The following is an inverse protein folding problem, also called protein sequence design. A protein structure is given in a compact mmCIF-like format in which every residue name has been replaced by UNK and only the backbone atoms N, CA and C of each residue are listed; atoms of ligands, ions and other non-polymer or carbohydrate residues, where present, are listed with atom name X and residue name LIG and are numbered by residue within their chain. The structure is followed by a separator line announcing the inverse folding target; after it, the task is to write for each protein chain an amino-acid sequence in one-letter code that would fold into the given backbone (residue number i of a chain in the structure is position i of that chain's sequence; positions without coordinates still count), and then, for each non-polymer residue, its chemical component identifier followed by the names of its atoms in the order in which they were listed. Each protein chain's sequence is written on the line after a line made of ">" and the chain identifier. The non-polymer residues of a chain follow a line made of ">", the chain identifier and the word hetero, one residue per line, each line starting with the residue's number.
data_IF_971546182957
#
_entry.id   IF_971546182957
#
_cell.length_a   1.000
_cell.length_b   1.000
_cell.length_c   1.000
_cell.angle_alpha   90.00
_cell.angle_beta   90.00
_cell.angle_gamma   90.00
#
_symmetry.space_group_name_H-M   'P 1'
#
loop_
_entity.id
_entity.type
_entity.pdbx_description
1 polymer ?
#
# COMPACT_ATOMS: atom_id res chain seq x y z
N UNK A 1 2.52 -19.31 5.47
CA UNK A 1 1.21 -19.82 4.74
C UNK A 1 2.10 -19.93 3.19
N UNK A 2 1.02 -20.87 2.44
CA UNK A 2 1.40 -20.87 1.31
C UNK A 2 0.34 -20.35 0.26
N UNK A 3 0.06 -18.76 0.02
CA UNK A 3 -0.81 -18.43 -1.03
C UNK A 3 -0.78 -18.73 -2.17
N UNK A 4 -1.52 -19.80 -2.91
CA UNK A 4 -1.64 -19.99 -4.28
C UNK A 4 -2.50 -18.80 -5.32
N UNK A 5 -2.28 -17.96 -6.39
CA UNK A 5 -2.87 -17.42 -6.78
C UNK A 5 -2.46 -17.89 -7.99
N UNK A 6 -4.00 -17.68 -9.32
CA UNK A 6 -3.59 -18.14 -10.55
C UNK A 6 -2.58 -16.96 -11.38
N UNK A 7 -2.12 -17.56 -12.17
CA UNK A 7 -0.92 -16.22 -13.11
C UNK A 7 -2.17 -15.51 -13.68
N UNK A 8 -3.22 -15.25 -14.03
CA UNK A 8 -4.67 -14.39 -14.57
C UNK A 8 -5.02 -13.82 -13.27
N UNK A 9 -4.80 -13.84 -11.75
CA UNK A 9 -5.83 -13.55 -11.11
C UNK A 9 -6.25 -12.19 -11.52
N UNK A 10 -5.75 -11.51 -11.80
CA UNK A 10 -6.12 -9.82 -11.69
C UNK A 10 -6.37 -9.26 -13.28
N UNK A 11 -6.23 -10.28 -13.81
CA UNK A 11 -6.84 -9.90 -15.43
C UNK A 11 -7.55 -8.84 -15.74
N UNK A 12 -7.16 -8.17 -16.08
CA UNK A 12 -8.41 -6.70 -16.81
C UNK A 12 -8.73 -5.45 -14.82
N UNK A 13 -7.93 -6.29 -14.55
CA UNK A 13 -8.37 -5.06 -13.33
C UNK A 13 -7.85 -4.13 -13.32
N UNK A 14 -7.55 -2.51 -12.39
CA UNK A 14 -7.14 -2.03 -12.54
C UNK A 14 -6.64 -1.00 -10.82
N UNK A 15 -5.20 -1.27 -10.91
CA UNK A 15 -4.72 -1.55 -9.43
C UNK A 15 -4.11 -0.03 -9.54
N UNK A 16 -4.61 0.90 -8.15
CA UNK A 16 -3.71 1.92 -7.98
C UNK A 16 -2.48 1.73 -6.61
N UNK A 17 -1.44 1.73 -7.06
CA UNK A 17 -0.71 1.33 -6.02
C UNK A 17 0.48 2.80 -5.41
N UNK A 18 0.36 2.96 -4.29
CA UNK A 18 1.00 4.41 -3.64
C UNK A 18 2.07 3.36 -3.20
N UNK A 19 3.42 4.63 -3.53
CA UNK A 19 4.83 4.80 -3.10
C UNK A 19 5.43 3.05 -3.94
N UNK A 20 4.78 3.38 -5.66
CA UNK A 20 4.98 2.19 -6.57
C UNK A 20 6.85 2.56 -6.51
N UNK A 21 7.70 3.74 -6.03
CA UNK A 21 8.72 3.82 -6.69
C UNK A 21 9.59 3.02 -6.24
N UNK A 22 9.44 2.13 -5.40
CA UNK A 22 10.74 1.82 -4.37
C UNK A 22 10.05 -0.14 -3.35
N UNK A 23 10.55 -0.47 -3.20
CA UNK A 23 10.45 -1.37 -2.37
C UNK A 23 9.61 -2.30 -2.72
N UNK A 24 8.15 -2.22 -1.19
CA UNK A 24 6.94 -3.28 -1.25
C UNK A 24 6.13 -2.67 -2.29
N UNK A 25 6.31 -1.61 -2.53
CA UNK A 25 5.25 -0.74 -3.41
C UNK A 25 5.30 -1.09 -5.02
N UNK A 26 6.82 -1.07 -5.23
CA UNK A 26 7.49 -1.73 -6.40
C UNK A 26 7.34 -2.93 -6.74
N UNK A 27 7.68 -3.27 -5.86
CA UNK A 27 7.41 -5.48 -5.98
C UNK A 27 5.86 -5.86 -6.37
N UNK A 28 4.88 -4.68 -5.70
CA UNK A 28 3.77 -5.07 -5.73
C UNK A 28 3.41 -4.82 -6.48
N UNK A 29 3.33 -3.72 -7.71
CA UNK A 29 2.94 -3.18 -8.52
C UNK A 29 3.91 -3.66 -9.95
N UNK A 30 4.80 -3.98 -10.31
CA UNK A 30 5.07 -5.66 -10.91
C UNK A 30 4.37 -7.01 -11.08
N UNK A 31 4.04 -6.97 -9.48
CA UNK A 31 3.56 -8.89 -9.27
C UNK A 31 2.32 -8.76 -9.89
N UNK A 32 1.75 -7.37 -9.44
CA UNK A 32 0.22 -7.21 -10.30
C UNK A 32 -0.04 -6.93 -11.70
N UNK A 33 0.81 -6.29 -12.35
CA UNK A 33 1.29 -6.01 -13.96
C UNK A 33 1.23 -7.75 -14.43
N UNK A 34 2.27 -8.61 -13.57
CA UNK A 34 2.46 -10.35 -13.91
C UNK A 34 0.92 -10.85 -14.04
N UNK A 35 0.20 -10.85 -13.06
CA UNK A 35 -0.89 -11.09 -12.86
C UNK A 35 -2.05 -10.65 -13.75
N UNK A 36 -2.10 -9.73 -14.82
CA UNK A 36 -2.55 -9.35 -15.63
C UNK A 36 -3.37 -7.89 -15.29
N UNK A 37 -3.06 -7.30 -14.47
CA UNK A 37 -3.47 -6.14 -13.76
C UNK A 37 -2.86 -4.40 -14.94
N UNK A 38 -4.03 -3.95 -15.10
CA UNK A 38 -3.24 -2.28 -15.05
C UNK A 38 -3.11 -1.30 -14.13
N UNK A 39 -1.66 -1.49 -14.10
CA UNK A 39 -1.35 -0.88 -12.56
C UNK A 39 -1.51 0.70 -12.76
N UNK A 40 -1.58 1.29 -11.97
CA UNK A 40 -1.69 2.98 -11.69
C UNK A 40 -0.39 3.01 -10.80
N UNK A 41 0.64 3.46 -11.28
CA UNK A 41 1.55 3.99 -10.50
C UNK A 41 1.97 4.92 -9.85
N UNK A 42 1.60 5.26 -8.69
CA UNK A 42 1.73 6.44 -7.78
C UNK A 42 2.87 6.73 -6.48
N UNK A 43 3.48 8.09 -6.82
CA UNK A 43 4.36 8.35 -5.86
C UNK A 43 4.98 9.63 -6.57
N UNK A 44 6.12 10.12 -5.68
CA UNK A 44 6.80 11.12 -5.92
C UNK A 44 8.09 11.80 -6.77
N UNK A 45 8.92 10.65 -7.07
CA UNK A 45 9.62 10.29 -8.19
C UNK A 45 9.92 9.80 -9.22
N UNK A 46 9.41 10.48 -10.06
CA UNK A 46 9.11 10.19 -11.19
C UNK A 46 10.05 9.57 -12.18
N UNK A 47 11.14 10.13 -11.48
CA UNK A 47 12.31 8.49 -12.78
C UNK A 47 12.15 7.20 -12.09
N UNK A 48 11.94 6.98 -10.87
CA UNK A 48 11.65 5.67 -9.99
C UNK A 48 9.87 5.19 -11.09
N UNK A 49 9.08 5.76 -11.25
CA UNK A 49 7.91 5.35 -11.66
C UNK A 49 8.29 5.24 -12.76
N UNK A 50 8.35 6.12 -14.07
CA UNK A 50 9.25 5.70 -15.13
C UNK A 50 9.59 4.83 -15.55
N UNK A 51 11.34 3.99 -14.39
CA UNK A 51 11.56 2.78 -14.25
C UNK A 51 10.59 1.89 -14.73
N UNK A 52 9.86 1.77 -13.63
CA UNK A 52 8.76 0.11 -13.24
C UNK A 52 7.90 0.33 -14.22
N UNK A 53 7.23 1.62 -15.17
CA UNK A 53 6.85 1.60 -16.64
C UNK A 53 7.25 0.99 -17.63
N UNK A 54 8.39 1.42 -17.61
CA UNK A 54 9.65 0.98 -18.75
C UNK A 54 9.69 -1.12 -18.74
N UNK A 55 9.83 -1.10 -17.15
CA UNK A 55 9.88 -2.98 -16.75
C UNK A 55 8.57 -3.39 -17.28
N UNK A 56 7.48 -2.96 -16.81
CA UNK A 56 6.49 -3.63 -17.25
C UNK A 56 6.13 -3.72 -19.18
N UNK A 57 6.24 -2.32 -19.81
CA UNK A 57 6.33 -2.70 -20.86
C UNK A 57 6.66 -3.68 -21.59
N UNK A 58 8.54 -3.29 -21.49
CA UNK A 58 9.64 -4.29 -21.54
C UNK A 58 9.22 -6.24 -21.63
N UNK A 59 8.32 -6.32 -20.32
CA UNK A 59 7.97 -7.81 -19.60
C UNK A 59 6.48 -8.10 -20.74
N UNK A 60 5.98 -6.98 -21.40
CA UNK A 60 4.55 -7.10 -22.11
C UNK A 60 3.68 -7.91 -21.45
N UNK A 61 3.77 -6.45 -19.98
CA UNK A 61 1.91 -6.74 -19.15
C UNK A 61 1.08 -5.87 -19.54
N UNK A 62 0.44 -5.74 -19.37
CA UNK A 62 -0.59 -4.65 -19.44
C UNK A 62 -0.15 -3.19 -19.15
N UNK A 63 -0.27 -2.17 -20.13
CA UNK A 63 0.46 -0.90 -19.87
C UNK A 63 0.05 -0.08 -18.57
N UNK A 64 1.01 0.39 -18.06
CA UNK A 64 0.80 0.86 -16.80
C UNK A 64 0.38 2.22 -16.66
N UNK A 65 -0.15 3.50 -15.63
CA UNK A 65 -0.03 4.62 -15.89
C UNK A 65 0.70 5.29 -14.50
N UNK A 66 1.54 6.34 -14.56
CA UNK A 66 2.40 7.44 -14.14
C UNK A 66 1.32 8.39 -13.32
N UNK A 67 0.98 8.25 -11.69
CA UNK A 67 0.59 9.61 -11.61
C UNK A 67 1.44 10.17 -10.46
N UNK A 68 2.32 11.13 -10.60
CA UNK A 68 3.31 11.85 -10.13
C UNK A 68 2.65 12.66 -9.07
N UNK A 69 2.73 12.11 -7.43
CA UNK A 69 2.14 13.18 -6.24
C UNK A 69 2.98 13.03 -5.15
N UNK A 70 3.33 14.13 -4.49
CA UNK A 70 3.77 14.08 -2.98
C UNK A 70 2.54 14.01 -2.14
N UNK A 71 2.53 13.19 -1.58
CA UNK A 71 1.30 12.92 0.07
C UNK A 71 1.84 13.98 1.08
N UNK A 72 3.03 14.52 0.65
CA UNK A 72 2.90 15.75 2.12
C UNK A 72 2.58 16.89 1.58
N UNK A 73 2.64 17.13 0.65
CA UNK A 73 1.90 18.60 -0.20
C UNK A 73 1.06 18.23 -0.91
N UNK A 74 -0.17 17.10 -0.84
CA UNK A 74 -1.27 17.13 -1.49
C UNK A 74 -2.52 17.49 -0.55
N UNK A 75 -3.27 18.19 -1.19
CA UNK A 75 -4.55 18.69 -1.19
C UNK A 75 -5.51 17.65 -1.12
N UNK A 76 -7.28 17.97 -1.17
CA UNK A 76 -8.28 17.01 -1.17
C UNK A 76 -8.57 17.39 -2.69
N UNK A 77 -8.31 18.55 -3.05
CA UNK A 77 -8.36 18.81 -4.35
C UNK A 77 -7.44 18.09 -5.46
N UNK A 78 -6.27 17.72 -4.98
CA UNK A 78 -5.19 16.37 -5.93
C UNK A 78 -6.19 14.94 -5.41
N UNK A 79 -6.80 15.06 -4.25
CA UNK A 79 -7.33 13.56 -4.83
C UNK A 79 -8.65 13.43 -5.86
N UNK A 80 -9.09 14.31 -5.72
CA UNK A 80 -10.32 14.66 -5.99
C UNK A 80 -10.19 14.48 -7.78
N UNK A 81 -9.31 15.57 -8.54
CA UNK A 81 -8.86 15.41 -9.76
C UNK A 81 -8.00 13.77 -10.05
N UNK A 82 -7.61 13.45 -9.11
CA UNK A 82 -6.77 12.49 -9.06
C UNK A 82 -8.04 11.09 -9.53
N UNK A 83 -9.33 10.98 -8.91
CA UNK A 83 -10.22 9.84 -9.29
C UNK A 83 -10.98 10.30 -9.62
N UNK A 84 -11.21 11.58 -10.12
CA UNK A 84 -11.61 12.06 -11.79
C UNK A 84 -11.13 11.56 -12.93
N UNK A 85 -9.84 11.33 -13.15
CA UNK A 85 -8.43 11.08 -14.21
C UNK A 85 -9.20 9.64 -14.24
N UNK A 86 -9.16 8.74 -13.10
CA UNK A 86 -8.90 7.25 -13.00
C UNK A 86 -10.33 7.21 -13.85
N UNK A 87 -11.38 7.74 -13.20
CA UNK A 87 -12.82 7.14 -13.54
C UNK A 87 -12.60 7.73 -15.03
N UNK A 88 -12.49 8.91 -15.13
CA UNK A 88 -12.42 9.17 -16.95
C UNK A 88 -11.30 7.96 -17.91
N UNK A 89 -10.40 7.47 -17.52
CA UNK A 89 -9.77 6.76 -18.44
C UNK A 89 -9.94 5.13 -18.69
N UNK A 90 -10.17 5.26 -16.68
CA UNK A 90 -10.16 3.62 -16.75
C UNK A 90 -11.88 3.08 -16.35
N UNK A 91 -12.76 3.94 -16.81
CA UNK A 91 -14.17 3.75 -16.15
C UNK A 91 -14.33 3.70 -14.51
N UNK A 92 -13.27 2.56 -13.87
CA UNK A 92 -13.38 2.21 -12.13
C UNK A 92 -12.46 2.04 -11.78
N UNK A 93 -11.63 1.51 -10.80
CA UNK A 93 -11.02 1.43 -9.92
C UNK A 93 -11.13 -0.45 -8.65
N UNK A 94 -10.51 -1.08 -9.25
CA UNK A 94 -10.68 -2.30 -8.67
C UNK A 94 -9.66 -2.82 -7.22
N UNK A 95 -8.41 -2.32 -7.14
CA UNK A 95 -7.87 -2.62 -6.48
C UNK A 95 -7.11 -0.98 -6.14
N UNK A 96 -7.20 -0.68 -4.79
CA UNK A 96 -6.01 0.27 -3.89
C UNK A 96 -5.26 -0.42 -3.17
N UNK A 97 -3.64 -0.02 -3.43
CA UNK A 97 -2.61 -0.24 -2.21
C UNK A 97 -2.32 0.75 -1.77
N UNK A 98 -2.58 0.64 -0.49
CA UNK A 98 -1.85 1.94 0.19
C UNK A 98 -0.84 1.65 1.13
N UNK A 99 0.14 1.83 0.28
CA UNK A 99 2.01 1.51 0.48
C UNK A 99 2.86 2.52 0.82
N UNK A 100 2.50 3.66 0.76
CA UNK A 100 3.44 4.64 0.94
C UNK A 100 3.37 5.41 2.05
N UNK A 101 4.97 5.34 2.67
CA UNK A 101 5.09 5.33 4.09
C UNK A 101 5.91 6.42 4.32
N UNK A 102 6.02 6.81 5.36
CA UNK A 102 7.42 7.43 5.79
C UNK A 102 8.25 7.26 7.43
N UNK A 103 9.15 7.16 7.80
CA UNK A 103 10.00 6.32 8.98
C UNK A 103 10.34 7.74 9.04
N UNK A 104 10.88 8.30 10.31
CA UNK A 104 11.15 9.27 11.34
C UNK A 104 12.51 8.78 11.90
N UNK A 105 13.21 9.69 12.43
CA UNK A 105 14.39 8.98 13.28
C UNK A 105 13.80 8.36 14.61
N UNK A 106 14.15 7.45 15.10
CA UNK A 106 13.65 6.45 16.45
C UNK A 106 14.41 7.59 17.65
N UNK A 107 13.52 7.94 18.34
CA UNK A 107 13.88 8.99 19.49
C UNK A 107 13.32 8.51 20.78
N UNK A 108 13.39 8.76 21.98
CA UNK A 108 12.40 8.84 23.28
C UNK A 108 11.56 9.61 22.60
N UNK A 109 10.21 9.32 24.10
CA UNK A 109 9.28 10.14 23.29
C UNK A 109 9.15 11.40 23.58
N UNK A 110 10.01 12.09 24.61
CA UNK A 110 9.96 13.86 24.90
C UNK A 110 11.07 13.86 23.95
N UNK A 111 11.80 13.31 22.83
CA UNK A 111 12.54 14.40 21.91
C UNK A 111 11.47 14.12 20.81
N UNK A 112 10.20 13.71 20.25
CA UNK A 112 10.06 13.65 19.16
C UNK A 112 10.04 15.15 18.52
N UNK A 113 9.91 15.34 17.10
CA UNK A 113 10.08 17.02 17.11
C UNK A 113 8.65 16.73 16.42
N UNK A 114 8.06 18.00 16.74
CA UNK A 114 6.79 18.48 15.96
C UNK A 114 6.47 17.95 14.62
N UNK A 115 7.59 18.62 13.44
CA UNK A 115 7.60 18.81 12.41
C UNK A 115 7.61 16.90 11.81
N UNK A 116 8.23 16.04 12.55
CA UNK A 116 8.19 14.97 12.21
C UNK A 116 7.17 14.05 12.85
N UNK A 117 6.14 14.65 13.50
CA UNK A 117 4.83 13.93 13.80
C UNK A 117 3.91 14.54 12.92
N UNK A 118 4.18 15.71 12.53
CA UNK A 118 2.80 16.43 11.50
C UNK A 118 3.10 15.51 9.77
N UNK A 119 4.83 15.59 9.65
CA UNK A 119 4.96 14.88 8.06
C UNK A 119 4.60 13.21 7.96
N UNK A 120 4.83 12.65 9.44
CA UNK A 120 4.36 11.05 9.12
C UNK A 120 2.80 10.68 9.48
N UNK A 121 1.68 12.13 10.20
CA UNK A 121 0.70 11.58 10.26
C UNK A 121 -0.27 11.87 9.03
N UNK A 122 0.52 13.48 8.41
CA UNK A 122 0.09 14.15 6.81
C UNK A 122 0.66 12.83 5.77
N UNK A 123 1.15 12.01 5.84
CA UNK A 123 1.62 11.17 4.86
C UNK A 123 1.19 9.69 4.83
N UNK A 124 1.55 9.00 6.62
CA UNK A 124 0.78 7.65 6.57
C UNK A 124 -0.67 7.82 6.70
N UNK A 125 -1.64 8.71 6.92
CA UNK A 125 -2.80 8.64 7.79
C UNK A 125 -3.50 9.47 6.83
N UNK A 126 -3.29 11.15 6.82
CA UNK A 126 -4.05 12.13 6.42
C UNK A 126 -4.62 11.93 4.89
N UNK A 127 -3.29 11.50 4.28
CA UNK A 127 -3.16 11.35 2.83
C UNK A 127 -4.27 10.12 2.83
N UNK A 128 -3.65 9.01 3.28
CA UNK A 128 -4.57 7.73 2.87
C UNK A 128 -6.17 7.58 3.00
N UNK A 129 -6.81 8.37 4.45
CA UNK A 129 -8.33 8.92 4.57
C UNK A 129 -8.26 9.49 3.09
N UNK A 130 -8.22 10.61 2.88
CA UNK A 130 -8.64 11.39 1.76
C UNK A 130 -8.42 11.18 0.69
N UNK A 131 -7.95 10.37 -0.12
CA UNK A 131 -7.15 9.27 -0.80
C UNK A 131 -8.52 8.34 -1.10
N UNK A 132 -8.78 7.55 -0.25
CA UNK A 132 -9.51 6.68 -0.05
C UNK A 132 -10.73 7.14 -0.14
N UNK A 133 -10.88 8.22 0.41
CA UNK A 133 -12.39 8.78 0.45
C UNK A 133 -12.73 9.35 -0.73
N UNK A 134 -11.71 9.60 -1.73
CA UNK A 134 -11.92 10.31 -3.25
C UNK A 134 -12.31 8.90 -4.11
N UNK A 135 -11.50 8.54 -3.76
CA UNK A 135 -11.64 6.85 -4.92
C UNK A 135 -13.02 6.07 -4.42
N UNK A 136 -13.42 6.06 -3.30
CA UNK A 136 -14.15 5.54 -3.17
C UNK A 136 -15.53 4.86 -3.89
N UNK A 137 -16.02 6.74 -4.46
CA UNK A 137 -17.33 6.91 -5.52
C UNK A 137 -16.78 5.49 -7.05
N UNK A 138 -14.95 5.42 -7.28
CA UNK A 138 -14.78 4.78 -8.41
C UNK A 138 -15.11 3.62 -8.02
N UNK A 139 -14.56 3.22 -7.03
CA UNK A 139 -14.52 1.79 -6.38
C UNK A 139 -15.74 1.37 -6.40
N UNK A 140 -16.65 2.15 -6.06
CA UNK A 140 -18.50 0.89 -6.11
C UNK A 140 -18.90 0.75 -7.50
N UNK A 141 -17.67 1.65 -8.50
CA UNK A 141 -18.31 0.73 -9.68
C UNK A 141 -17.62 -0.75 -9.72
N UNK A 142 -16.86 -0.94 -9.42
CA UNK A 142 -16.14 -2.75 -9.50
C UNK A 142 -16.89 -3.63 -9.02
N UNK A 143 -17.14 -4.71 -9.07
CA UNK A 143 -17.72 -6.16 -9.04
C UNK A 143 -17.04 -6.23 -7.78
N UNK A 144 -15.55 -6.47 -7.42
CA UNK A 144 -14.69 -7.15 -6.26
C UNK A 144 -13.70 -5.64 -5.89
N UNK A 145 -14.09 -4.57 -5.77
CA UNK A 145 -13.28 -3.85 -4.99
C UNK A 145 -11.97 -4.58 -4.11
N UNK A 146 -10.59 -4.34 -3.66
CA UNK A 146 -9.65 -4.24 -2.55
C UNK A 146 -9.00 -3.65 -2.40
N UNK A 147 -9.26 -3.17 -1.20
CA UNK A 147 -8.73 -1.80 -0.19
C UNK A 147 -7.67 -2.72 0.59
N UNK A 148 -5.79 -2.66 -0.15
CA UNK A 148 -5.02 -3.14 1.33
C UNK A 148 -4.41 -1.99 2.14
N UNK A 149 -3.68 -2.18 2.97
CA UNK A 149 -3.29 -1.21 3.90
C UNK A 149 -2.10 -1.76 4.32
N UNK A 150 -0.75 -0.91 4.13
CA UNK A 150 0.50 -1.68 4.83
C UNK A 150 0.65 -1.04 5.67
N UNK A 151 0.79 -2.09 6.72
CA UNK A 151 0.76 -1.94 7.96
C UNK A 151 2.04 -2.11 8.64
N UNK A 152 2.14 -2.24 10.51
CA UNK A 152 3.45 -2.80 10.88
C UNK A 152 3.18 -3.70 12.14
N UNK A 153 4.50 -4.62 12.23
CA UNK A 153 4.57 -4.80 14.03
C UNK A 153 3.77 -3.87 14.94
N UNK A 154 4.57 -2.49 14.91
CA UNK A 154 4.22 -1.61 15.93
C UNK A 154 2.70 -0.86 15.71
N UNK A 155 2.05 -1.51 14.88
CA UNK A 155 0.42 -0.62 14.06
C UNK A 155 -0.41 -1.53 15.48
N UNK A 156 -0.26 -2.88 16.14
CA UNK A 156 -1.12 -3.42 17.20
C UNK A 156 -0.03 -3.35 18.11
N UNK A 157 1.26 -3.54 18.14
CA UNK A 157 1.78 -3.44 19.75
C UNK A 157 3.04 -2.69 19.25
N UNK A 158 2.39 -1.66 20.45
CA UNK A 158 3.65 -0.42 20.58
C UNK A 158 5.51 -0.18 21.12
N UNK A 159 6.15 0.11 20.82
CA UNK A 159 7.39 -0.55 20.79
C UNK A 159 8.47 1.01 21.32
N UNK A 160 9.29 1.06 21.76
CA UNK A 160 9.78 2.04 22.54
C UNK A 160 10.51 2.50 21.48
N UNK A 161 10.41 4.01 21.23
CA UNK A 161 11.34 4.50 20.04
C UNK A 161 10.58 4.82 18.81
N UNK A 162 9.49 4.06 18.39
CA UNK A 162 8.70 4.35 17.03
C UNK A 162 7.59 5.31 17.31
N UNK A 163 7.43 5.92 18.83
CA UNK A 163 6.39 7.31 18.30
C UNK A 163 5.60 7.28 17.47
N UNK A 164 5.73 8.49 16.69
CA UNK A 164 4.83 8.79 15.45
C UNK A 164 4.62 7.43 14.46
N UNK A 165 5.29 7.08 14.18
CA UNK A 165 5.36 5.93 13.43
C UNK A 165 4.32 4.67 13.60
N UNK A 166 4.41 4.19 14.80
CA UNK A 166 3.68 3.31 16.13
C UNK A 166 1.87 3.88 15.86
N UNK A 167 2.37 5.17 16.44
CA UNK A 167 0.44 5.91 16.31
C UNK A 167 0.02 6.09 14.65
N UNK A 168 0.71 6.46 13.83
CA UNK A 168 0.29 6.03 12.64
C UNK A 168 -0.36 4.81 12.07
N UNK A 169 0.54 3.65 12.19
CA UNK A 169 -0.10 2.49 12.24
C UNK A 169 -0.50 2.12 13.01
N UNK A 170 -1.37 2.09 14.30
CA UNK A 170 -2.51 2.20 14.92
C UNK A 170 -3.76 3.30 14.18
N UNK A 171 -3.61 4.16 13.75
CA UNK A 171 -4.66 5.11 12.78
C UNK A 171 -5.19 4.47 11.41
N UNK A 172 -4.21 3.28 11.24
CA UNK A 172 -4.20 2.87 10.05
C UNK A 172 -5.00 1.38 9.76
N UNK A 173 -4.72 1.00 10.71
CA UNK A 173 -5.33 -0.53 11.31
C UNK A 173 -7.30 0.22 11.66
N UNK A 174 -6.87 0.92 12.49
CA UNK A 174 -8.17 1.51 12.60
C UNK A 174 -9.33 2.07 11.47
N UNK A 175 -8.31 2.71 10.85
CA UNK A 175 -9.12 3.09 9.42
C UNK A 175 -9.92 1.75 9.02
N UNK A 176 -8.77 1.14 8.84
CA UNK A 176 -8.74 -0.30 8.02
C UNK A 176 -9.98 -0.72 8.62
N UNK A 177 -10.49 -1.18 9.77
CA UNK A 177 -11.18 -1.86 10.50
C UNK A 177 -13.12 -1.00 10.27
N UNK A 178 -13.06 0.65 9.69
CA UNK A 178 -14.20 1.11 10.07
C UNK A 178 -14.54 0.75 8.55
N UNK A 179 -13.74 1.22 7.92
CA UNK A 179 -13.78 0.78 6.54
C UNK A 179 -14.37 -0.40 5.85
N UNK A 180 -13.67 -1.55 6.75
CA UNK A 180 -14.12 -3.14 6.25
C UNK A 180 -16.03 -3.20 6.75
N UNK A 181 -16.11 -2.48 8.03
CA UNK A 181 -17.44 -2.32 8.36
C UNK A 181 -18.36 -1.54 7.69
N UNK A 182 -17.87 -0.80 7.58
CA UNK A 182 -19.60 0.12 6.47
C UNK A 182 -19.06 -0.23 5.08
N UNK A 183 -18.39 -1.00 4.29
CA UNK A 183 -18.45 -1.63 3.03
C UNK A 183 -18.52 -3.26 3.46
N UNK A 184 -19.50 -3.41 4.49
CA UNK A 184 -19.56 -4.99 4.59
C UNK A 184 -21.04 -5.39 3.64
N UNK A 185 -21.54 -4.60 3.24
CA UNK A 185 -22.55 -5.00 2.42
C UNK A 185 -22.34 -4.83 0.83
N UNK A 186 -20.85 -4.63 0.85
CA UNK A 186 -20.57 -4.17 -0.78
C UNK A 186 -19.78 -5.33 -0.92
N UNK A 187 -19.32 -5.26 -2.61
CA UNK A 187 -18.40 -6.35 -3.01
C UNK A 187 -16.77 -5.83 -2.39
N UNK A 188 -16.79 -4.53 -1.82
CA UNK A 188 -15.07 -4.33 -1.75
C UNK A 188 -14.89 -5.08 0.00
N UNK A 189 -13.51 -5.30 -0.49
CA UNK A 189 -12.93 -6.18 0.50
C UNK A 189 -11.75 -5.22 1.60
N UNK A 190 -11.96 -5.11 2.59
CA UNK A 190 -10.72 -4.03 2.95
C UNK A 190 -9.84 -4.82 4.34
N UNK A 191 -8.62 -4.96 4.02
CA UNK A 191 -7.94 -5.40 5.09
C UNK A 191 -6.09 -4.70 4.96
N UNK A 192 -5.51 -5.41 6.19
CA UNK A 192 -4.22 -5.20 6.13
C UNK A 192 -3.41 -6.31 6.01
N UNK A 193 -1.69 -5.39 5.41
CA UNK A 193 -0.50 -6.06 5.74
C UNK A 193 0.43 -5.75 6.49
N UNK A 194 1.13 -6.34 7.42
CA UNK A 194 1.51 -6.31 8.26
C UNK A 194 3.15 -7.20 7.38
N UNK A 195 4.01 -6.33 6.68
CA UNK A 195 4.58 -7.19 5.36
C UNK A 195 5.81 -7.93 6.60
N UNK A 196 5.69 -7.56 8.11
CA UNK A 196 7.07 -7.89 8.69
C UNK A 196 8.67 -7.08 8.68
N UNK A 197 9.37 -7.90 8.63
CA UNK A 197 11.17 -7.24 8.50
C UNK A 197 11.36 -7.51 7.46
N UNK A 198 10.85 -6.64 6.17
CA UNK A 198 11.47 -7.01 4.78
C UNK A 198 12.35 -5.98 3.59
N UNK A 199 13.36 -6.20 3.40
CA UNK A 199 14.77 -6.13 2.67
C UNK A 199 14.40 -4.70 2.24
N UNK A 200 14.30 -3.31 2.57
CA UNK A 200 14.02 -2.55 1.99
C UNK A 200 14.85 -1.03 2.50
N UNK A 201 14.93 0.06 2.21
CA UNK A 201 15.21 1.14 2.37
C UNK A 201 15.00 1.99 3.94
N UNK A 202 13.66 1.41 3.88
CA UNK A 202 12.84 1.60 5.32
C UNK A 202 13.75 0.91 6.65
N UNK A 203 13.39 -0.29 6.48
CA UNK A 203 14.06 -1.27 7.40
C UNK A 203 15.37 -0.76 7.78
N UNK A 204 16.39 -0.33 6.32
CA UNK A 204 17.89 -0.29 6.81
C UNK A 204 17.94 0.98 7.19
N UNK A 205 16.74 2.15 7.14
CA UNK A 205 17.37 3.05 8.11
C UNK A 205 16.57 3.02 9.40
N UNK A 206 15.87 2.08 9.57
CA UNK A 206 15.46 2.06 11.34
C UNK A 206 16.46 0.80 12.02
N UNK A 207 17.10 -0.23 11.23
CA UNK A 207 18.23 -1.23 11.72
C UNK A 207 19.48 -1.48 10.40
N UNK A 208 20.10 0.04 10.88
CA UNK A 208 21.26 -0.03 10.03
C UNK A 208 22.12 -0.84 10.39
N UNK A 209 22.33 -1.83 11.55
CA UNK A 209 23.46 -2.50 11.91
C UNK A 209 22.49 -3.93 11.18
N UNK A 210 21.69 -4.25 10.94
CA UNK A 210 20.78 -5.58 10.65
C UNK A 210 21.65 -6.00 9.30
N UNK A 211 22.11 -7.13 9.21
CA UNK A 211 21.86 -7.86 7.66
C UNK A 211 20.88 -7.76 7.11
N UNK A 212 21.03 -7.29 6.03
CA UNK A 212 19.96 -7.70 4.91
C UNK A 212 19.90 -8.95 4.25
N UNK A 213 20.68 -9.77 4.18
CA UNK A 213 20.92 -11.41 3.90
C UNK A 213 19.65 -11.34 4.26
N UNK A 214 19.90 -11.76 5.97
CA UNK A 214 18.85 -12.32 6.72
C UNK A 214 17.22 -12.39 6.46
N UNK A 215 16.92 -11.13 5.89
CA UNK A 215 15.80 -10.59 5.73
C UNK A 215 15.30 -11.26 4.49
N UNK A 216 13.78 -11.26 4.57
CA UNK A 216 12.93 -11.34 3.57
C UNK A 216 13.04 -10.49 2.61
N UNK A 217 12.93 -10.83 0.95
CA UNK A 217 12.87 -9.76 0.37
C UNK A 217 11.52 -9.54 -0.39
N UNK A 218 11.19 -8.21 -0.34
CA UNK A 218 9.33 -7.60 -1.68
C UNK A 218 9.29 -8.92 -2.13
N UNK A 219 9.82 -9.48 -2.79
CA UNK A 219 9.44 -10.35 -3.61
C UNK A 219 8.35 -11.77 -2.96
N UNK A 220 9.30 -11.94 -1.51
CA UNK A 220 9.17 -13.38 -0.93
C UNK A 220 7.36 -12.77 -0.04
N UNK A 221 7.23 -11.68 -0.24
CA UNK A 221 6.04 -11.43 0.76
C UNK A 221 4.85 -10.85 -0.39
N UNK A 222 4.98 -10.88 -1.54
CA UNK A 222 4.29 -10.71 -2.46
C UNK A 222 3.05 -12.09 -2.66
N UNK A 223 3.32 -13.18 -2.02
CA UNK A 223 1.83 -13.87 -2.46
C UNK A 223 1.09 -13.92 -1.12
N UNK A 224 1.25 -13.24 0.00
CA UNK A 224 -0.28 -12.38 0.58
C UNK A 224 -0.72 -11.32 0.22
N UNK A 225 0.21 -10.38 -0.83
CA UNK A 225 -0.39 -9.01 -1.56
C UNK A 225 -1.27 -9.20 -2.76
N UNK A 226 -0.92 -10.51 -3.38
CA UNK A 226 -1.55 -11.10 -4.55
C UNK A 226 -3.03 -11.75 -4.06
N UNK A 227 -2.92 -12.60 -3.10
CA UNK A 227 -4.07 -13.38 -2.47
C UNK A 227 -4.92 -12.09 -2.11
N UNK A 228 -4.99 -11.45 -1.37
CA UNK A 228 -5.89 -10.29 -0.76
C UNK A 228 -6.09 -9.14 -1.56
N UNK A 229 -5.33 -9.22 -2.96
CA UNK A 229 -5.95 -8.65 -4.11
C UNK A 229 -6.63 -9.20 -5.07
N UNK A 230 -6.50 -10.54 -5.07
CA UNK A 230 -7.59 -11.62 -6.00
C UNK A 230 -8.85 -11.07 -5.72
N UNK A 231 -9.54 -10.88 -6.95
CA UNK A 231 -11.05 -10.93 -6.63
C UNK A 231 -11.78 -11.93 -6.12
N UNK A 232 -11.08 -13.29 -6.03
CA UNK A 232 -11.90 -14.66 -6.15
C UNK A 232 -11.84 -14.65 -4.18
N UNK A 233 -10.93 -13.98 -3.70
CA UNK A 233 -10.67 -13.82 -2.31
C UNK A 233 -11.77 -13.19 -1.69
N UNK A 234 -12.97 -13.88 -0.88
CA UNK A 234 -14.12 -13.39 -0.44
C UNK A 234 -14.38 -13.13 0.90
N UNK A 235 -13.88 -13.61 1.76
CA UNK A 235 -13.90 -14.32 2.70
C UNK A 235 -13.18 -13.68 3.60
N UNK A 236 -12.12 -12.53 3.63
CA UNK A 236 -10.89 -11.94 4.16
C UNK A 236 -11.82 -11.09 4.56
N UNK A 237 -12.03 -9.93 5.46
CA UNK A 237 -12.03 -8.62 5.33
C UNK A 237 -12.24 -8.42 6.87
N UNK A 238 -11.80 -7.07 6.93
CA UNK A 238 -11.56 -6.37 8.15
C UNK A 238 -9.93 -6.90 9.41
N UNK A 239 -9.19 -7.67 8.41
CA UNK A 239 -8.02 -8.35 8.96
C UNK A 239 -6.50 -7.81 8.72
N UNK A 240 -5.78 -7.50 9.89
CA UNK A 240 -4.51 -7.53 9.16
C UNK A 240 -3.94 -8.59 9.40
N UNK A 241 -2.90 -8.73 8.47
CA UNK A 241 -2.23 -10.37 8.41
C UNK A 241 -1.06 -10.13 8.24
N UNK A 242 -0.28 -11.18 9.07
CA UNK A 242 1.43 -11.22 9.31
C UNK A 242 1.88 -11.30 7.64
N UNK A 243 2.59 -10.72 6.78
CA UNK A 243 3.34 -11.81 5.59
C UNK A 243 4.04 -12.50 5.76
N UNK A 244 4.81 -12.59 6.92
CA UNK A 244 5.94 -13.55 7.68
C UNK A 244 5.73 -13.65 8.94
N UNK A 245 5.70 -14.92 9.47
CA UNK A 245 5.90 -15.93 10.78
C UNK A 245 6.74 -14.55 11.94
N UNK A 246 6.08 -14.10 13.38
CA UNK A 246 6.80 -13.91 14.54
C UNK A 246 8.09 -13.81 14.34
N UNK A 247 9.39 -12.95 14.17
CA UNK A 247 10.46 -13.49 14.45
C UNK A 247 10.69 -13.65 15.93
N UNK A 248 10.91 -14.70 16.71
CA UNK A 248 11.39 -14.76 18.09
C UNK A 248 12.62 -13.52 18.70
#
# INVERSE_FOLDING_TARGET
>A
MNYSVSADALKGKVILVTGAGNGIGRQAALSYAEHGATVILLGRNVQNLESIYDEIEAAGYPQAAIIPLDLKGATQQNYIDMAETIEGQFGRLDGLLHNAGVLSSLCPFDQIKEEDFDDIMQINVKAEVLMTQALLPVMRKSEAGRIIFTSSTVGHSGRAFWGPYAISKFAVEGMMQVLADELSDTPIRVNAINPGATRTRMREKAYPGEDANTLKTPLDIMPLYLHLMDPAVTNVNGQCIDAQPKRK
#
